data_IF_979898447617
#
_entry.id   IF_979898447617
#
_cell.length_a   1.000
_cell.length_b   1.000
_cell.length_c   1.000
_cell.angle_alpha   90.00
_cell.angle_beta   90.00
_cell.angle_gamma   90.00
#
_symmetry.space_group_name_H-M   'P 1'
#
loop_
_entity.id
_entity.type
_entity.pdbx_description
1 polymer ?
#
# COMPACT_ATOMS: atom_id res chain seq x y z
N UNK A 1 -8.28 11.21 -18.84
CA UNK A 1 -7.81 10.73 -17.55
C UNK A 1 -7.54 9.51 -17.24
N UNK A 2 -6.73 9.01 -16.96
CA UNK A 2 -5.98 7.64 -16.53
C UNK A 2 -6.93 7.25 -15.25
N UNK A 3 -7.75 5.85 -15.59
CA UNK A 3 -8.64 5.48 -14.53
C UNK A 3 -7.35 4.24 -14.15
N UNK A 4 -6.09 4.46 -14.39
CA UNK A 4 -5.12 3.30 -13.99
C UNK A 4 -4.36 4.49 -12.97
N UNK A 5 -2.84 4.01 -12.18
CA UNK A 5 -2.48 4.92 -11.96
C UNK A 5 -1.52 6.28 -12.00
N UNK A 6 -1.78 6.81 -11.29
CA UNK A 6 -1.42 8.95 -11.76
C UNK A 6 0.07 8.46 -11.98
N UNK A 7 0.35 9.67 -12.40
CA UNK A 7 1.96 9.78 -13.27
C UNK A 7 2.59 10.42 -11.48
N UNK A 8 3.85 10.49 -11.45
CA UNK A 8 4.28 11.34 -9.83
C UNK A 8 3.75 12.30 -9.58
N UNK A 9 4.35 13.12 -10.79
CA UNK A 9 3.38 14.67 -11.05
C UNK A 9 2.24 15.02 -10.74
N UNK A 10 1.60 14.10 -11.32
CA UNK A 10 -0.23 14.09 -10.86
C UNK A 10 -0.37 13.76 -9.94
N UNK A 11 0.08 12.67 -9.06
CA UNK A 11 0.39 12.11 -7.40
C UNK A 11 0.36 13.22 -6.64
N UNK A 12 1.58 14.23 -6.75
CA UNK A 12 1.97 15.13 -5.90
C UNK A 12 0.82 16.37 -6.13
N UNK A 13 0.48 16.61 -7.20
CA UNK A 13 -0.76 17.75 -7.23
C UNK A 13 -1.94 17.07 -6.57
N UNK A 14 -2.62 16.06 -6.83
CA UNK A 14 -3.56 15.68 -5.86
C UNK A 14 -3.37 15.74 -4.42
N UNK A 15 -2.43 15.60 -3.82
CA UNK A 15 -2.10 15.66 -2.36
C UNK A 15 -1.17 17.35 -2.15
N UNK A 16 -0.97 18.04 -3.45
CA UNK A 16 -0.84 19.45 -2.72
C UNK A 16 -2.15 20.43 -2.82
N UNK A 17 -2.56 20.18 -4.23
CA UNK A 17 -3.57 21.54 -4.50
C UNK A 17 -5.10 21.07 -3.49
N UNK A 18 -5.54 20.15 -3.17
CA UNK A 18 -6.61 20.48 -2.62
C UNK A 18 -6.26 20.87 -1.20
N UNK A 19 -4.71 20.44 -0.64
CA UNK A 19 -4.74 20.66 0.92
C UNK A 19 -4.46 21.75 0.91
N UNK A 20 -3.52 22.57 0.27
CA UNK A 20 -3.41 23.96 0.01
C UNK A 20 -4.85 25.16 0.54
N UNK A 21 -6.17 24.40 -0.36
CA UNK A 21 -6.97 24.78 -0.55
C UNK A 21 -8.20 25.06 0.73
N UNK A 22 -7.96 24.04 1.36
CA UNK A 22 -8.56 24.42 3.22
C UNK A 22 -7.77 24.37 4.03
N UNK A 23 -6.30 24.97 3.75
CA UNK A 23 -5.33 25.83 4.09
C UNK A 23 -4.23 24.57 5.31
N UNK A 24 -4.37 23.34 5.12
CA UNK A 24 -3.86 22.73 5.98
C UNK A 24 -2.74 21.50 4.59
N UNK A 25 -1.93 22.73 4.09
CA UNK A 25 -0.60 22.36 2.85
C UNK A 25 0.07 20.47 3.73
N UNK A 26 -0.34 19.87 2.62
CA UNK A 26 0.43 18.39 2.74
C UNK A 26 1.96 17.95 1.57
N UNK A 27 2.24 19.45 1.01
CA UNK A 27 2.89 19.60 0.11
C UNK A 27 4.41 18.31 0.41
N UNK A 28 4.85 19.12 1.60
CA UNK A 28 5.80 18.39 2.55
C UNK A 28 5.87 17.12 2.85
N UNK A 29 4.64 16.56 2.96
CA UNK A 29 4.18 15.24 3.17
C UNK A 29 4.22 13.91 2.13
N UNK A 30 4.39 14.41 0.92
CA UNK A 30 3.40 13.97 -0.20
C UNK A 30 4.67 12.80 -0.10
N UNK A 31 5.99 12.23 -0.02
CA UNK A 31 7.14 10.86 -0.19
C UNK A 31 6.17 10.16 1.05
N UNK A 32 5.35 10.86 2.19
CA UNK A 32 5.03 9.82 3.45
C UNK A 32 3.76 9.24 2.79
N UNK A 33 2.58 10.30 2.40
CA UNK A 33 1.22 9.38 1.47
C UNK A 33 2.00 8.36 0.65
N UNK A 34 2.45 8.76 -0.69
CA UNK A 34 3.21 8.02 -1.17
C UNK A 34 3.56 6.50 -1.04
N UNK A 35 4.44 6.78 -0.14
CA UNK A 35 4.78 5.11 0.57
C UNK A 35 3.97 4.37 0.86
N UNK A 36 3.02 5.06 1.34
CA UNK A 36 1.70 4.25 2.36
C UNK A 36 0.44 3.95 0.55
N UNK A 37 -0.05 5.12 -0.09
CA UNK A 37 -0.77 4.76 -0.91
C UNK A 37 -0.32 4.53 -2.41
N UNK A 38 0.74 4.64 -2.82
CA UNK A 38 1.33 4.43 -3.77
C UNK A 38 0.91 5.52 -4.77
N UNK A 39 0.87 5.75 -6.45
CA UNK A 39 -0.11 6.34 -7.28
C UNK A 39 -1.20 6.00 -7.56
N UNK A 40 -1.89 5.42 -6.26
CA UNK A 40 -3.51 4.62 -6.71
C UNK A 40 -3.83 6.07 -6.22
N UNK A 41 -4.70 6.91 -7.17
CA UNK A 41 -6.12 8.27 -6.59
C UNK A 41 -6.54 8.03 -5.10
N UNK A 42 -7.53 6.91 -5.62
CA UNK A 42 -8.26 6.04 -4.62
C UNK A 42 -7.45 6.54 -3.27
N UNK A 43 -6.18 5.71 -2.77
CA UNK A 43 -5.47 5.34 -2.03
C UNK A 43 -4.90 6.56 -1.63
N UNK A 44 -4.45 7.58 -2.57
CA UNK A 44 -3.83 8.78 -2.25
C UNK A 44 -5.09 9.74 -1.44
N UNK A 45 -6.25 9.92 -2.26
CA UNK A 45 -7.50 10.67 -1.31
C UNK A 45 -7.50 10.32 -0.11
N UNK A 46 -7.60 9.06 0.15
CA UNK A 46 -7.49 8.45 1.81
C UNK A 46 -6.57 8.72 2.80
N UNK A 47 -5.30 8.67 2.22
CA UNK A 47 -4.53 9.19 3.04
C UNK A 47 -4.55 10.93 3.31
N UNK A 48 -4.62 11.37 2.53
CA UNK A 48 -4.82 12.90 2.86
C UNK A 48 -5.97 13.28 3.50
N UNK A 49 -7.03 12.61 3.59
CA UNK A 49 -8.10 12.53 4.22
C UNK A 49 -7.59 12.48 5.74
N UNK A 50 -7.17 10.80 6.24
CA UNK A 50 -6.66 10.87 7.54
C UNK A 50 -5.46 11.77 8.15
N UNK A 51 -4.59 12.21 6.97
CA UNK A 51 -3.92 13.61 7.46
C UNK A 51 -4.28 14.78 7.87
N UNK A 52 -5.45 15.06 6.91
CA UNK A 52 -6.25 16.60 7.16
C UNK A 52 -6.92 16.06 8.55
N UNK A 53 -7.52 15.18 8.84
CA UNK A 53 -8.83 14.57 10.09
C UNK A 53 -7.66 14.65 11.13
N UNK A 54 -6.50 14.41 11.21
CA UNK A 54 -5.06 14.16 12.11
C UNK A 54 -5.23 16.05 12.35
N UNK A 55 -4.85 16.28 11.36
CA UNK A 55 -4.74 17.93 11.50
C UNK A 55 -5.64 18.90 12.53
N UNK A 56 -6.69 18.39 11.61
CA UNK A 56 -8.08 18.87 12.59
C UNK A 56 -8.36 18.58 14.20
N UNK A 57 -8.15 17.26 14.32
CA UNK A 57 -8.22 16.48 15.91
C UNK A 57 -7.27 17.09 16.70
N UNK A 58 -6.07 17.97 16.17
CA UNK A 58 -4.95 18.10 16.51
C UNK A 58 -4.26 19.77 16.23
N UNK A 59 -5.11 20.54 16.19
CA UNK A 59 -4.52 22.14 16.38
C UNK A 59 -3.42 22.78 16.66
N UNK A 60 -2.83 22.56 17.38
CA UNK A 60 -1.52 22.89 18.11
C UNK A 60 -0.57 21.78 17.03
N UNK A 61 -0.54 21.01 15.93
CA UNK A 61 -0.03 20.10 15.15
C UNK A 61 0.94 20.92 13.90
N UNK A 62 1.65 21.11 13.39
CA UNK A 62 2.46 22.10 12.11
C UNK A 62 2.23 20.85 11.04
N UNK A 63 2.50 19.60 11.66
CA UNK A 63 2.47 18.58 10.86
C UNK A 63 1.71 17.11 10.82
N UNK A 64 1.22 16.60 10.65
CA UNK A 64 0.89 15.21 10.50
C UNK A 64 1.90 14.37 11.31
N UNK A 65 1.45 13.32 12.50
CA UNK A 65 1.66 12.06 12.67
C UNK A 65 1.65 11.20 11.69
N UNK A 66 2.33 10.85 10.98
CA UNK A 66 2.26 9.97 9.87
C UNK A 66 2.43 8.56 10.59
N UNK A 67 2.87 8.15 12.34
CA UNK A 67 2.65 6.96 12.71
C UNK A 67 1.20 6.84 12.43
N UNK A 68 0.83 7.72 13.33
CA UNK A 68 -1.21 7.65 13.37
C UNK A 68 -1.80 8.10 12.28
N UNK A 69 -1.38 8.47 11.37
CA UNK A 69 -1.88 8.43 9.91
C UNK A 69 -2.10 7.51 8.88
N UNK A 70 -0.80 6.64 9.46
CA UNK A 70 -0.78 5.21 8.55
C UNK A 70 -1.58 4.09 9.14
N UNK A 71 -1.51 4.16 10.34
CA UNK A 71 -2.50 3.45 11.57
C UNK A 71 -3.50 3.40 11.48
N UNK A 72 -4.61 4.47 10.68
CA UNK A 72 -5.98 5.27 10.45
C UNK A 72 -6.08 4.14 8.77
N UNK A 73 -5.28 4.37 8.43
CA UNK A 73 -4.98 4.27 6.83
C UNK A 73 -5.22 3.29 6.64
N UNK A 74 -4.57 2.08 7.43
CA UNK A 74 -4.42 1.35 7.11
C UNK A 74 -5.67 -0.13 7.54
N UNK A 75 -6.31 0.39 8.59
CA UNK A 75 -7.34 -0.26 8.80
C UNK A 75 -8.53 0.18 7.94
N UNK A 76 -8.55 1.25 7.02
CA UNK A 76 -9.49 1.14 6.12
C UNK A 76 -9.06 0.35 4.59
N UNK A 77 -7.97 0.72 4.28
CA UNK A 77 -7.50 0.42 3.11
C UNK A 77 -7.33 -1.16 3.26
N UNK A 78 -7.45 -1.75 4.51
CA UNK A 78 -7.60 -3.44 4.45
C UNK A 78 -8.28 -3.47 3.78
N UNK A 79 -9.66 -3.43 3.43
CA UNK A 79 -11.08 -4.17 2.95
C UNK A 79 -10.48 -3.97 1.65
N UNK A 80 -10.16 -2.60 1.08
CA UNK A 80 -9.75 -2.84 -0.33
C UNK A 80 -8.69 -3.60 -0.86
N UNK A 81 -7.60 -3.84 0.00
CA UNK A 81 -6.40 -5.15 0.49
C UNK A 81 -7.17 -6.09 -0.10
N UNK A 82 -7.94 -6.29 0.88
CA UNK A 82 -8.36 -7.86 0.74
C UNK A 82 -9.45 -8.03 -0.10
N UNK A 83 -10.10 -7.25 -1.13
CA UNK A 83 -10.73 -7.92 -2.19
C UNK A 83 -9.79 -8.02 -2.89
N UNK A 84 -8.45 -7.24 -3.46
CA UNK A 84 -7.37 -7.69 -4.19
C UNK A 84 -6.38 -8.70 -3.45
N UNK A 85 -6.50 -9.42 -2.53
CA UNK A 85 -5.34 -10.29 -2.50
C UNK A 85 -6.20 -11.98 -2.45
N UNK A 86 -7.87 -11.72 -2.51
CA UNK A 86 -8.94 -12.43 -2.72
C UNK A 86 -8.47 -12.75 -4.24
N UNK A 87 -8.80 -11.83 -4.88
CA UNK A 87 -8.74 -12.22 -6.11
C UNK A 87 -7.30 -12.71 -6.84
N UNK A 88 -6.49 -12.87 -5.79
CA UNK A 88 -5.48 -13.45 -6.36
C UNK A 88 -5.28 -14.63 -6.34
N UNK A 89 -5.01 -15.60 -7.59
CA UNK A 89 -4.79 -17.14 -7.59
C UNK A 89 -2.84 -17.71 -6.49
N UNK A 90 -3.22 -18.98 -6.68
CA UNK A 90 -2.43 -19.25 -5.69
C UNK A 90 -0.59 -19.02 -5.65
N UNK A 91 -0.19 -18.90 -7.31
CA UNK A 91 0.94 -18.41 -7.61
C UNK A 91 1.10 -16.95 -7.72
N UNK A 92 0.01 -16.09 -7.74
CA UNK A 92 0.31 -15.11 -8.17
C UNK A 92 0.54 -14.36 -6.39
N UNK A 93 -0.44 -15.16 -5.43
CA UNK A 93 -0.13 -14.81 -3.78
C UNK A 93 1.01 -15.60 -3.39
N UNK A 94 1.15 -16.30 -4.19
CA UNK A 94 3.19 -16.97 -3.59
C UNK A 94 4.35 -15.80 -4.23
N UNK A 95 4.29 -15.12 -5.30
CA UNK A 95 4.96 -14.46 -5.76
C UNK A 95 5.05 -12.82 -5.11
N UNK A 96 3.77 -11.85 -4.58
CA UNK A 96 3.35 -11.14 -4.31
C UNK A 96 3.59 -11.18 -2.82
N UNK A 97 3.79 -12.91 -2.04
CA UNK A 97 4.50 -13.10 -0.68
C UNK A 97 5.97 -13.03 -0.43
N UNK A 98 6.90 -13.83 -1.91
CA UNK A 98 7.83 -13.40 -1.91
C UNK A 98 8.54 -12.10 -1.98
N UNK A 99 8.11 -11.51 -2.94
CA UNK A 99 8.61 -9.71 -3.06
C UNK A 99 8.16 -9.30 -1.49
N UNK A 100 7.18 -9.37 -1.10
CA UNK A 100 6.78 -8.80 0.33
C UNK A 100 8.34 -9.17 1.41
N UNK A 101 8.46 -10.34 1.46
CA UNK A 101 9.56 -11.50 2.04
C UNK A 101 10.68 -10.95 1.49
N UNK A 102 11.11 -9.99 0.35
CA UNK A 102 12.63 -10.03 0.13
C UNK A 102 13.39 -11.06 -0.81
N UNK A 103 12.22 -12.03 -0.95
CA UNK A 103 12.87 -14.05 -1.63
C UNK A 103 12.94 -13.87 -2.72
N UNK A 104 14.26 -14.69 -3.03
CA UNK A 104 14.49 -14.69 -4.75
C UNK A 104 13.09 -15.19 -5.25
N UNK A 105 13.38 -14.62 -6.16
CA UNK A 105 11.83 -15.36 -7.50
C UNK A 105 12.37 -16.57 -8.57
N UNK A 106 11.70 -17.49 -7.84
CA UNK A 106 12.04 -18.78 -8.70
C UNK A 106 11.81 -18.24 -10.74
N UNK A 107 12.32 -18.93 -11.32
CA UNK A 107 12.17 -18.85 -12.95
C UNK A 107 10.17 -19.44 -13.31
N UNK A 108 10.16 -19.91 -12.67
CA UNK A 108 8.54 -20.79 -12.98
C UNK A 108 7.65 -19.33 -12.94
N UNK A 109 8.05 -18.67 -11.45
CA UNK A 109 7.15 -17.15 -11.30
C UNK A 109 7.51 -16.01 -12.14
N UNK A 110 8.17 -15.47 -12.68
CA UNK A 110 9.00 -14.53 -13.72
C UNK A 110 7.72 -13.89 -14.24
N UNK A 111 7.12 -14.64 -15.39
CA UNK A 111 5.23 -14.28 -16.19
C UNK A 111 4.48 -13.80 -15.26
N UNK A 112 4.25 -14.41 -13.92
CA UNK A 112 3.41 -14.14 -12.95
C UNK A 112 3.65 -12.55 -12.33
N UNK A 113 5.33 -12.13 -11.90
CA UNK A 113 5.83 -11.32 -11.33
C UNK A 113 5.65 -9.93 -12.43
N UNK A 114 5.72 -10.80 -13.75
CA UNK A 114 5.47 -9.32 -14.98
C UNK A 114 4.08 -9.00 -15.01
N UNK A 115 3.20 -10.07 -15.16
CA UNK A 115 1.50 -9.34 -14.79
C UNK A 115 1.22 -8.35 -13.92
N UNK A 116 2.07 -9.00 -12.97
CA UNK A 116 1.74 -8.11 -11.74
C UNK A 116 2.21 -6.97 -11.89
N UNK A 117 3.56 -6.53 -12.09
CA UNK A 117 4.09 -5.22 -12.78
C UNK A 117 3.56 -4.54 -13.64
N UNK A 118 3.21 -5.34 -14.43
CA UNK A 118 1.91 -4.69 -15.86
C UNK A 118 0.35 -3.99 -15.25
N UNK A 119 0.01 -4.93 -14.01
CA UNK A 119 -0.86 -4.36 -13.29
C UNK A 119 -0.70 -3.37 -12.13
N UNK A 120 0.56 -2.88 -11.81
CA UNK A 120 0.90 -1.86 -10.87
C UNK A 120 0.92 -2.64 -9.37
N UNK A 121 0.93 -3.71 -9.33
CA UNK A 121 0.46 -4.42 -7.69
C UNK A 121 2.16 -4.45 -7.46
N UNK A 122 2.90 -4.78 -8.21
CA UNK A 122 4.68 -4.44 -8.08
C UNK A 122 5.41 -3.47 -8.99
N UNK A 123 6.46 -2.91 -8.26
CA UNK A 123 7.16 -1.89 -8.92
C UNK A 123 8.09 -2.26 -10.05
N UNK A 124 7.73 -1.04 -11.12
CA UNK A 124 8.56 -1.99 -11.92
C UNK A 124 9.83 -0.79 -12.25
N UNK A 125 10.52 -1.13 -11.33
CA UNK A 125 12.21 -0.68 -11.15
C UNK A 125 12.73 -0.86 -10.03
N UNK A 126 14.24 -1.07 -10.08
CA UNK A 126 15.34 -0.80 -9.55
C UNK A 126 15.90 -1.77 -8.49
N UNK A 127 16.34 -3.01 -9.30
CA UNK A 127 17.61 -4.15 -8.59
C UNK A 127 17.09 -5.12 -7.71
N UNK A 128 15.67 -4.99 -6.95
CA UNK A 128 14.74 -5.75 -6.34
C UNK A 128 12.91 -5.47 -6.44
N UNK A 129 12.15 -6.33 -7.04
CA UNK A 129 10.59 -6.27 -7.01
C UNK A 129 10.61 -5.52 -5.13
N UNK A 130 9.46 -4.68 -5.14
CA UNK A 130 8.66 -3.98 -4.22
C UNK A 130 7.43 -3.53 -4.50
N UNK A 131 6.33 -4.32 -3.60
CA UNK A 131 5.05 -4.22 -3.57
C UNK A 131 4.74 -2.84 -3.95
N UNK A 132 3.48 -2.01 -4.15
CA UNK A 132 3.36 -0.71 -4.74
C UNK A 132 3.11 0.32 -3.45
N UNK A 133 2.86 -0.19 -2.14
CA UNK A 133 2.67 0.39 -1.13
C UNK A 133 3.25 -0.53 0.19
N UNK A 134 3.57 0.12 0.86
CA UNK A 134 4.67 -0.36 2.20
C UNK A 134 3.44 -1.06 3.27
N UNK A 135 2.19 -0.25 3.32
CA UNK A 135 1.00 -0.56 4.27
C UNK A 135 0.26 -1.75 3.33
N UNK A 136 0.30 -2.12 1.89
CA UNK A 136 -0.19 -3.34 1.16
C UNK A 136 1.06 -4.57 1.46
N UNK A 137 2.38 -4.42 1.59
CA UNK A 137 3.62 -4.95 2.23
C UNK A 137 3.22 -5.80 3.66
N UNK A 138 2.56 -5.15 4.41
CA UNK A 138 2.24 -5.52 5.42
C UNK A 138 1.12 -5.91 6.08
N UNK A 139 0.06 -5.99 5.27
CA UNK A 139 -1.13 -6.45 4.40
C UNK A 139 -0.43 -7.81 3.92
N UNK A 140 -0.22 -8.15 3.41
CA UNK A 140 0.43 -9.24 2.63
C UNK A 140 1.05 -9.99 3.52
N UNK A 141 2.33 -9.81 4.42
CA UNK A 141 2.87 -10.36 5.37
C UNK A 141 1.49 -10.87 6.69
N UNK A 142 0.67 -10.34 6.81
CA UNK A 142 0.02 -10.41 8.08
C UNK A 142 -0.55 -12.11 7.43
N UNK A 143 -1.17 -11.94 6.71
CA UNK A 143 -1.94 -12.75 5.77
C UNK A 143 -1.78 -13.81 5.87
N UNK A 144 -0.11 -14.23 5.06
CA UNK A 144 0.72 -15.33 5.32
C UNK A 144 0.89 -15.96 6.66
N UNK A 145 1.07 -15.08 7.63
CA UNK A 145 1.63 -15.76 9.11
C UNK A 145 0.18 -16.24 9.62
N UNK A 146 -1.05 -15.75 9.58
CA UNK A 146 -2.43 -15.80 10.00
C UNK A 146 -2.38 -17.45 9.25
N UNK A 147 -2.28 -17.68 8.48
CA UNK A 147 -2.13 -19.09 7.51
C UNK A 147 -1.64 -20.15 8.29
N UNK A 148 -0.23 -19.36 7.85
CA UNK A 148 0.50 -20.40 9.23
C UNK A 148 0.71 -20.59 10.58
N UNK A 149 -0.26 -19.66 11.25
CA UNK A 149 -0.73 -19.77 12.44
C UNK A 149 -2.09 -21.08 12.42
N UNK A 150 -2.93 -20.79 12.10
CA UNK A 150 -4.31 -21.72 11.66
C UNK A 150 -3.62 -23.34 11.47
N UNK A 151 -2.92 -23.33 10.34
CA UNK A 151 -2.73 -24.79 9.95
C UNK A 151 -1.20 -25.57 11.30
N UNK A 152 -0.55 -24.14 11.66
CA UNK A 152 0.19 -25.09 12.81
C UNK A 152 -0.40 -25.22 13.84
N UNK A 153 -1.65 -24.77 14.30
CA UNK A 153 -2.78 -24.99 15.58
C UNK A 153 -3.41 -26.48 15.07
N UNK A 154 -3.92 -26.75 13.79
CA UNK A 154 -4.88 -28.12 13.26
C UNK A 154 -3.97 -28.84 13.25
N UNK A 155 -2.80 -28.86 13.00
CA UNK A 155 -1.78 -30.46 12.63
C UNK A 155 -0.74 -30.21 14.52
N UNK A 156 -0.75 -29.44 14.64
CA UNK A 156 0.04 -29.74 16.39
C UNK A 156 -0.97 -30.41 17.39
N UNK A 157 -2.17 -31.23 17.00
CA UNK A 157 -3.12 -31.71 17.63
C UNK A 157 -2.44 -33.48 17.55
N UNK A 158 -1.39 -33.77 18.33
CA UNK A 158 -1.38 -35.53 18.78
C UNK A 158 -0.51 -35.30 19.62
#
# INVERSE_FOLDING_TARGET
>A
MRLTIFLKNEAQDLIRLPSERVGKPLGASADAILDMAWLFPFFIQMACSHAIEYLDDHPNATEPDFREVRRRFYEEAKLHYRYVWDGFDLHQKSTVLRVARGKSMPDALRHVLAELENRHYVEHDRSRPRLFASTFEEFVKTEADRKDSVWSRLMGRR
#
